data_IF_942282103770
#
_entry.id   IF_942282103770
#
_cell.length_a   1.000
_cell.length_b   1.000
_cell.length_c   1.000
_cell.angle_alpha   90.00
_cell.angle_beta   90.00
_cell.angle_gamma   90.00
#
_symmetry.space_group_name_H-M   'P 1'
#
loop_
_entity.id
_entity.type
_entity.pdbx_description
1 polymer ?
#
# COMPACT_ATOMS: atom_id res chain seq x y z
N UNK A 1 -60.21 -21.46 -8.06
CA UNK A 1 -58.81 -20.50 -8.32
C UNK A 1 -58.95 -19.73 -9.97
N UNK A 2 -59.08 -18.36 -9.86
CA UNK A 2 -59.33 -17.61 -10.76
C UNK A 2 -57.72 -17.47 -11.41
N UNK A 3 -57.24 -17.71 -12.45
CA UNK A 3 -55.79 -17.34 -12.58
C UNK A 3 -55.81 -15.83 -13.06
N UNK A 4 -54.97 -15.10 -12.50
CA UNK A 4 -55.07 -13.89 -13.45
C UNK A 4 -54.07 -13.89 -14.33
N UNK A 5 -54.30 -12.80 -15.18
CA UNK A 5 -53.76 -12.93 -16.49
C UNK A 5 -52.31 -11.97 -15.88
N UNK A 6 -51.39 -12.94 -16.68
CA UNK A 6 -49.79 -11.72 -16.14
C UNK A 6 -50.01 -10.47 -16.84
N UNK A 7 -49.71 -9.97 -16.77
CA UNK A 7 -48.90 -8.33 -17.66
C UNK A 7 -47.58 -8.57 -18.93
N UNK A 8 -48.90 -8.50 -19.58
CA UNK A 8 -47.48 -8.29 -21.34
C UNK A 8 -46.53 -7.57 -20.77
N UNK A 9 -44.92 -7.90 -20.81
CA UNK A 9 -44.02 -7.20 -20.60
C UNK A 9 -43.76 -6.15 -21.69
N UNK A 10 -43.39 -4.76 -21.94
CA UNK A 10 -43.55 -3.68 -22.47
C UNK A 10 -41.76 -4.42 -23.18
N UNK A 11 -42.24 -4.35 -25.34
CA UNK A 11 -40.92 -4.67 -25.99
C UNK A 11 -39.53 -4.49 -25.36
N UNK A 12 -38.59 -4.88 -25.66
CA UNK A 12 -37.16 -4.84 -25.22
C UNK A 12 -36.63 -3.03 -25.69
N UNK A 13 -35.86 -2.16 -24.75
CA UNK A 13 -35.02 -0.86 -25.50
C UNK A 13 -33.94 -1.22 -26.23
N UNK A 14 -34.01 -0.87 -27.14
CA UNK A 14 -32.64 -1.18 -27.85
C UNK A 14 -30.81 -0.75 -27.06
N UNK A 15 -30.44 -1.69 -27.11
CA UNK A 15 -29.24 -1.38 -26.55
C UNK A 15 -28.46 -0.06 -26.91
N UNK A 16 -28.27 1.32 -25.74
CA UNK A 16 -27.58 2.34 -27.06
C UNK A 16 -26.50 2.42 -27.47
N UNK A 17 -26.01 2.80 -28.95
CA UNK A 17 -24.83 2.97 -29.62
C UNK A 17 -23.40 2.06 -29.42
N UNK A 18 -22.96 1.77 -29.82
CA UNK A 18 -21.51 1.30 -29.00
C UNK A 18 -20.61 1.81 -29.67
N UNK A 19 -20.56 3.31 -29.46
CA UNK A 19 -19.44 4.58 -29.30
C UNK A 19 -19.09 4.44 -27.48
N UNK A 20 -19.18 4.03 -26.35
CA UNK A 20 -18.67 4.08 -25.06
C UNK A 20 -18.07 2.78 -24.69
N UNK A 21 -18.14 1.70 -25.63
CA UNK A 21 -17.31 0.41 -24.91
C UNK A 21 -16.17 0.24 -25.46
N UNK A 22 -15.13 0.84 -26.17
CA UNK A 22 -13.73 1.39 -26.61
C UNK A 22 -13.19 1.70 -26.15
N UNK A 23 -14.07 2.78 -25.45
CA UNK A 23 -13.10 3.23 -24.54
C UNK A 23 -13.14 2.71 -22.75
N UNK A 24 -13.62 1.93 -22.58
CA UNK A 24 -13.60 1.31 -21.12
C UNK A 24 -12.41 0.15 -20.97
N UNK A 25 -12.31 -0.46 -22.23
CA UNK A 25 -10.98 -1.43 -22.45
C UNK A 25 -9.55 -1.45 -22.45
N UNK A 26 -9.58 -0.41 -22.81
CA UNK A 26 -8.11 0.80 -22.74
C UNK A 26 -7.54 1.04 -21.02
N UNK A 27 -8.59 0.69 -20.22
CA UNK A 27 -8.21 1.74 -19.06
C UNK A 27 -7.63 0.10 -18.65
N UNK A 28 -8.00 -0.65 -18.56
CA UNK A 28 -7.75 -1.96 -17.97
C UNK A 28 -5.92 -2.84 -18.20
N UNK A 29 -6.04 -2.51 -19.44
CA UNK A 29 -4.01 -3.11 -20.17
C UNK A 29 -2.96 -2.48 -19.46
N UNK A 30 -3.60 -0.77 -18.80
CA UNK A 30 -2.50 -0.02 -17.90
C UNK A 30 -2.27 -0.82 -16.72
N UNK A 31 -2.95 -1.25 -16.07
CA UNK A 31 -2.89 -1.31 -14.71
C UNK A 31 -2.45 -2.97 -14.20
N UNK A 32 -2.70 -3.84 -14.98
CA UNK A 32 -1.66 -5.24 -15.43
C UNK A 32 -0.31 -5.22 -15.78
N UNK A 33 0.11 -4.23 -16.47
CA UNK A 33 1.45 -4.10 -17.30
C UNK A 33 2.23 -3.15 -16.10
N UNK A 34 1.50 -2.26 -15.01
CA UNK A 34 2.20 -1.55 -14.04
C UNK A 34 2.81 -2.72 -13.00
N UNK A 35 2.18 -3.87 -12.40
CA UNK A 35 2.04 -5.04 -11.74
C UNK A 35 3.13 -5.46 -12.13
N UNK A 36 3.84 -5.95 -13.52
CA UNK A 36 4.66 -6.84 -13.57
C UNK A 36 6.10 -5.94 -13.73
N UNK A 37 5.47 -4.52 -14.81
CA UNK A 37 6.39 -3.59 -14.22
C UNK A 37 7.36 -3.43 -12.61
N UNK A 38 6.78 -3.05 -11.81
CA UNK A 38 7.26 -3.26 -10.49
C UNK A 38 7.97 -4.65 -10.17
N UNK A 39 7.12 -5.59 -10.34
CA UNK A 39 7.86 -7.07 -10.43
C UNK A 39 9.47 -7.26 -10.60
N UNK A 40 9.62 -6.80 -12.24
CA UNK A 40 10.72 -6.66 -12.85
C UNK A 40 12.22 -5.86 -12.35
N UNK A 41 11.79 -4.46 -12.13
CA UNK A 41 12.09 -3.51 -11.25
C UNK A 41 12.63 -3.83 -10.06
N UNK A 42 11.78 -4.45 -9.03
CA UNK A 42 12.58 -5.35 -7.77
C UNK A 42 13.40 -6.17 -8.05
N UNK A 43 13.44 -7.15 -9.22
CA UNK A 43 14.50 -8.19 -9.38
C UNK A 43 15.83 -7.35 -9.38
N UNK A 44 15.85 -6.54 -10.55
CA UNK A 44 17.43 -5.81 -10.98
C UNK A 44 17.68 -5.15 -9.98
N UNK A 45 17.32 -4.52 -8.61
CA UNK A 45 18.19 -4.31 -7.40
C UNK A 45 18.61 -5.01 -6.19
N UNK A 46 17.89 -6.11 -6.10
CA UNK A 46 18.78 -7.11 -5.12
C UNK A 46 19.81 -7.60 -6.05
N UNK A 47 19.76 -7.81 -7.27
CA UNK A 47 20.85 -8.18 -7.92
C UNK A 47 21.86 -7.53 -7.73
N UNK A 48 22.04 -6.03 -7.70
CA UNK A 48 23.41 -5.63 -8.18
C UNK A 48 23.86 -5.72 -6.51
N UNK A 49 23.73 -5.61 -5.36
CA UNK A 49 23.51 -5.53 -4.10
C UNK A 49 24.62 -6.63 -3.69
N UNK A 50 24.40 -7.63 -3.82
CA UNK A 50 24.71 -9.27 -4.13
C UNK A 50 26.29 -9.45 -5.22
N UNK A 51 26.69 -7.89 -5.70
CA UNK A 51 27.82 -8.20 -6.42
C UNK A 51 28.43 -7.27 -6.01
N UNK A 52 29.07 -7.37 -4.71
CA UNK A 52 29.82 -6.78 -3.50
C UNK A 52 31.48 -8.02 -3.98
N UNK A 53 32.29 -7.53 -4.81
CA UNK A 53 32.94 -7.73 -5.03
C UNK A 53 34.12 -8.72 -3.69
N UNK A 54 34.21 -10.21 -3.86
CA UNK A 54 34.67 -11.00 -3.04
C UNK A 54 36.44 -10.98 -3.54
N UNK A 55 36.70 -10.52 -2.18
CA UNK A 55 38.44 -9.68 -2.20
C UNK A 55 38.94 -11.13 -2.31
N UNK A 56 40.23 -10.65 -3.23
CA UNK A 56 40.90 -12.01 -3.65
C UNK A 56 41.94 -12.86 -2.52
N UNK A 57 41.53 -14.12 -2.60
CA UNK A 57 41.88 -15.33 -1.11
C UNK A 57 43.22 -15.03 -1.21
N UNK A 58 43.55 -14.51 -0.13
CA UNK A 58 44.74 -14.74 0.56
C UNK A 58 44.80 -16.06 1.47
N UNK A 59 45.53 -16.93 1.54
CA UNK A 59 46.02 -17.95 1.37
C UNK A 59 46.72 -17.85 3.28
N UNK A 60 46.19 -18.32 4.33
CA UNK A 60 46.92 -17.91 5.52
C UNK A 60 46.05 -18.05 6.54
N UNK A 61 44.65 -17.83 6.62
CA UNK A 61 43.80 -17.84 7.99
C UNK A 61 43.08 -18.77 8.65
N UNK A 62 43.57 -19.95 8.96
CA UNK A 62 42.63 -21.26 9.08
C UNK A 62 42.03 -20.41 10.65
N UNK A 63 42.79 -19.61 11.30
CA UNK A 63 42.12 -19.33 12.49
C UNK A 63 40.76 -18.38 12.49
N UNK A 64 40.83 -17.51 11.57
CA UNK A 64 39.64 -16.69 10.72
C UNK A 64 38.47 -17.74 10.85
N UNK A 65 38.55 -18.55 9.92
CA UNK A 65 37.22 -19.32 9.89
C UNK A 65 36.46 -20.24 10.71
N UNK A 66 37.41 -20.04 11.52
CA UNK A 66 36.69 -20.83 13.00
C UNK A 66 35.70 -19.16 13.74
N UNK A 67 36.88 -18.71 14.14
CA UNK A 67 35.93 -17.08 14.28
C UNK A 67 34.55 -16.61 14.16
N UNK A 68 34.72 -16.76 12.29
CA UNK A 68 33.48 -16.71 11.72
C UNK A 68 32.56 -17.23 11.46
N UNK A 69 32.98 -18.86 11.62
CA UNK A 69 31.85 -19.99 11.88
C UNK A 69 31.18 -19.18 13.79
N UNK A 70 31.93 -19.19 14.43
CA UNK A 70 31.15 -18.86 15.83
C UNK A 70 30.48 -17.51 15.91
N UNK A 71 30.64 -16.86 15.05
CA UNK A 71 30.10 -15.44 14.99
C UNK A 71 28.60 -15.86 14.46
N UNK A 72 28.70 -16.39 12.83
CA UNK A 72 27.38 -16.49 12.49
C UNK A 72 26.28 -17.23 13.24
N UNK A 73 26.99 -18.34 13.81
CA UNK A 73 25.80 -18.83 15.08
C UNK A 73 25.81 -18.25 16.38
N UNK A 74 26.30 -17.30 16.54
CA UNK A 74 26.06 -15.82 17.40
C UNK A 74 24.55 -15.45 17.12
N UNK A 75 25.16 -14.82 15.33
CA UNK A 75 23.94 -14.05 14.88
C UNK A 75 22.86 -14.66 14.65
N UNK A 76 22.93 -15.62 14.42
CA UNK A 76 21.56 -16.70 13.32
C UNK A 76 20.89 -17.07 15.31
N UNK A 77 21.76 -17.20 16.26
CA UNK A 77 20.72 -17.38 17.03
C UNK A 77 20.26 -16.17 17.64
N UNK A 78 20.59 -14.85 18.05
CA UNK A 78 19.69 -13.83 18.08
C UNK A 78 19.09 -13.19 16.86
N UNK A 79 19.26 -14.05 15.95
CA UNK A 79 17.76 -13.26 14.92
C UNK A 79 17.19 -14.73 15.07
N UNK A 80 17.24 -15.82 15.64
CA UNK A 80 15.76 -16.95 16.12
C UNK A 80 14.95 -16.11 17.29
N UNK A 81 15.84 -15.73 18.45
CA UNK A 81 15.46 -14.79 19.49
C UNK A 81 14.22 -13.55 18.83
N UNK A 82 14.87 -12.87 18.17
CA UNK A 82 14.25 -11.94 17.51
C UNK A 82 13.42 -12.03 16.88
N UNK A 83 12.89 -12.86 15.74
CA UNK A 83 11.87 -14.03 15.39
C UNK A 83 11.00 -14.01 15.98
N UNK A 84 11.79 -14.93 17.01
CA UNK A 84 10.48 -15.82 17.98
C UNK A 84 9.71 -14.29 18.66
N UNK A 85 10.39 -13.00 19.28
CA UNK A 85 9.37 -11.97 19.92
C UNK A 85 8.82 -11.36 18.95
N UNK A 86 9.08 -11.20 17.53
CA UNK A 86 7.89 -10.27 16.82
C UNK A 86 6.83 -11.41 16.45
N UNK A 87 7.20 -12.26 16.45
CA UNK A 87 5.75 -13.57 15.98
C UNK A 87 5.05 -13.62 17.09
N UNK A 88 5.39 -13.55 18.00
CA UNK A 88 4.82 -13.37 19.16
C UNK A 88 3.65 -11.76 19.35
N UNK A 89 4.56 -10.92 19.06
CA UNK A 89 3.70 -9.35 19.71
C UNK A 89 3.15 -9.13 18.66
N UNK A 90 3.02 -10.11 16.98
CA UNK A 90 2.51 -10.05 16.11
C UNK A 90 1.12 -10.79 15.22
N UNK A 91 1.26 -12.15 16.73
CA UNK A 91 -0.08 -12.71 17.07
C UNK A 91 -1.33 -12.66 16.49
N UNK A 92 -2.02 -11.47 17.29
CA UNK A 92 -2.94 -10.78 17.39
C UNK A 92 -3.49 -9.89 15.77
N UNK A 93 -2.12 -9.30 15.56
CA UNK A 93 -2.27 -8.63 14.15
C UNK A 93 -2.62 -9.57 12.72
N UNK A 94 -1.77 -10.96 13.13
CA UNK A 94 -1.92 -11.66 11.95
C UNK A 94 -3.50 -12.51 11.85
N UNK A 95 -4.00 -12.82 13.19
CA UNK A 95 -5.01 -13.42 13.68
C UNK A 95 -6.49 -12.51 12.90
N UNK A 96 -6.09 -11.06 13.58
CA UNK A 96 -7.23 -10.06 12.67
C UNK A 96 -7.28 -9.24 11.29
N UNK A 97 -5.83 -9.95 10.89
CA UNK A 97 -5.88 -9.31 9.11
C UNK A 97 -6.14 -10.85 8.66
N UNK A 98 -6.07 -12.19 9.44
CA UNK A 98 -6.87 -13.18 8.76
C UNK A 98 -8.31 -13.19 8.80
N UNK A 99 -9.18 -12.76 9.93
CA UNK A 99 -10.47 -12.30 9.91
C UNK A 99 -10.91 -11.55 9.17
N UNK A 100 -10.02 -10.09 8.97
CA UNK A 100 -10.41 -9.47 8.26
C UNK A 100 -10.36 -10.42 6.58
N UNK A 101 -9.29 -11.54 5.82
CA UNK A 101 -9.41 -11.81 4.59
C UNK A 101 -10.55 -12.64 4.39
N UNK A 102 -11.05 -12.84 5.78
CA UNK A 102 -12.57 -13.93 5.34
C UNK A 102 -13.52 -13.33 5.24
N UNK A 103 -13.58 -12.27 5.92
CA UNK A 103 -14.69 -10.77 6.12
C UNK A 103 -14.77 -10.46 4.44
N UNK A 104 -13.70 -9.95 3.67
CA UNK A 104 -13.36 -9.59 2.61
C UNK A 104 -14.03 -11.06 1.63
N UNK A 105 -13.73 -11.56 2.07
CA UNK A 105 -14.02 -13.22 1.13
C UNK A 105 -15.69 -13.35 0.80
N UNK A 106 -16.10 -13.69 2.51
CA UNK A 106 -17.63 -13.39 2.62
C UNK A 106 -17.80 -12.42 2.12
N UNK A 107 -17.85 -10.72 2.03
CA UNK A 107 -18.40 -10.04 1.38
C UNK A 107 -18.22 -9.41 -0.25
N UNK A 108 -17.03 -10.94 -0.96
CA UNK A 108 -17.24 -11.14 -2.25
C UNK A 108 -18.38 -12.08 -2.51
N UNK A 109 -18.11 -13.23 -1.73
CA UNK A 109 -19.29 -14.13 -2.37
C UNK A 109 -20.57 -13.34 -2.04
N UNK A 110 -21.05 -12.78 -1.44
CA UNK A 110 -22.01 -12.10 -1.16
C UNK A 110 -22.70 -11.48 -2.51
N UNK A 111 -21.65 -10.00 -2.92
CA UNK A 111 -21.86 -9.28 -3.98
C UNK A 111 -21.83 -10.47 -5.44
N UNK A 112 -21.10 -11.91 -5.31
CA UNK A 112 -21.15 -12.34 -6.55
C UNK A 112 -22.65 -12.98 -6.27
N UNK A 113 -23.53 -13.49 -5.33
CA UNK A 113 -24.51 -13.96 -5.26
C UNK A 113 -25.68 -13.49 -5.77
N UNK A 114 -25.82 -12.10 -5.37
CA UNK A 114 -26.77 -10.79 -5.42
C UNK A 114 -26.28 -10.48 -6.88
N UNK A 115 -25.31 -10.75 -7.34
CA UNK A 115 -25.11 -10.27 -8.89
C UNK A 115 -25.73 -11.63 -9.79
N UNK A 116 -25.88 -12.70 -9.17
CA UNK A 116 -26.54 -13.88 -9.82
C UNK A 116 -27.75 -13.86 -9.58
N UNK A 117 -28.42 -13.10 -8.51
CA UNK A 117 -30.05 -13.07 -8.95
C UNK A 117 -30.51 -12.14 -9.46
N UNK A 118 -29.66 -11.06 -9.97
CA UNK A 118 -30.07 -10.16 -11.16
C UNK A 118 -30.13 -9.01 -10.29
N UNK A 119 -30.02 -9.12 -8.94
CA UNK A 119 -29.81 -7.82 -7.98
C UNK A 119 -28.69 -7.16 -8.44
N UNK A 120 -28.88 -5.62 -9.45
CA UNK A 120 -27.70 -4.94 -9.88
C UNK A 120 -27.69 -3.61 -9.31
N UNK A 121 -26.91 -3.23 -8.84
CA UNK A 121 -26.84 -1.88 -7.68
C UNK A 121 -27.16 -0.90 -8.75
N UNK A 122 -28.06 0.38 -8.52
CA UNK A 122 -28.02 1.80 -9.38
C UNK A 122 -27.41 1.52 -10.28
N UNK A 123 -27.68 1.94 -11.94
CA UNK A 123 -26.84 2.79 -12.48
C UNK A 123 -25.78 3.89 -12.03
N UNK A 124 -26.32 4.69 -10.94
CA UNK A 124 -24.77 5.84 -10.81
C UNK A 124 -23.86 4.83 -9.57
N UNK A 125 -24.24 4.39 -9.12
CA UNK A 125 -23.16 3.36 -8.40
C UNK A 125 -22.34 2.34 -8.57
N UNK A 126 -22.78 1.57 -9.77
CA UNK A 126 -22.10 0.66 -10.33
C UNK A 126 -20.71 0.56 -10.45
N UNK A 127 -20.43 1.87 -11.09
CA UNK A 127 -18.76 2.27 -11.35
C UNK A 127 -18.33 1.77 -9.75
N UNK A 128 -18.50 2.50 -8.67
CA UNK A 128 -18.21 2.17 -7.58
C UNK A 128 -18.15 0.90 -6.62
N UNK A 129 -18.98 0.12 -7.19
CA UNK A 129 -19.39 -1.24 -5.89
C UNK A 129 -18.20 -2.15 -7.42
N UNK A 130 -18.02 -1.55 -8.58
CA UNK A 130 -17.19 -2.15 -9.64
C UNK A 130 -15.76 -2.10 -9.25
N UNK A 131 -15.29 -0.91 -8.38
CA UNK A 131 -13.93 -0.74 -8.37
C UNK A 131 -13.70 -1.32 -7.27
N UNK A 132 -14.77 -0.97 -6.07
CA UNK A 132 -14.22 -1.58 -4.72
C UNK A 132 -14.32 -3.56 -4.73
N UNK A 133 -14.83 -3.59 -5.76
CA UNK A 133 -15.02 -5.31 -5.84
C UNK A 133 -13.38 -5.31 -6.31
N UNK A 134 -13.12 -5.01 -6.98
CA UNK A 134 -11.81 -5.06 -8.01
C UNK A 134 -10.38 -4.80 -6.84
N UNK A 135 -10.45 -3.86 -6.19
CA UNK A 135 -9.89 -3.40 -5.41
C UNK A 135 -10.00 -4.54 -3.88
N UNK A 136 -10.75 -4.89 -3.85
CA UNK A 136 -11.07 -6.23 -2.77
C UNK A 136 -10.01 -7.24 -3.27
N UNK A 137 -10.69 -7.99 -4.43
CA UNK A 137 -9.88 -9.01 -5.07
C UNK A 137 -8.48 -8.70 -4.59
N UNK A 138 -7.70 -7.86 -5.13
CA UNK A 138 -6.62 -7.14 -5.73
C UNK A 138 -5.83 -6.96 -4.15
N UNK A 139 -6.16 -7.14 -2.83
CA UNK A 139 -6.16 -7.17 -1.36
C UNK A 139 -5.92 -8.54 -1.24
N UNK A 140 -7.04 -9.46 -1.51
CA UNK A 140 -7.29 -10.61 -1.32
C UNK A 140 -6.12 -11.35 -1.83
N UNK A 141 -5.04 -11.19 -2.93
CA UNK A 141 -4.52 -11.76 -4.07
C UNK A 141 -2.98 -11.06 -3.30
N UNK A 142 -3.27 -10.41 -2.54
CA UNK A 142 -1.77 -9.70 -2.46
C UNK A 142 -1.85 -10.14 -1.05
N UNK A 143 -2.80 -10.53 0.05
CA UNK A 143 -2.15 -10.68 1.44
C UNK A 143 -2.89 -11.52 1.47
N UNK A 144 -2.96 -12.56 1.05
CA UNK A 144 -3.23 -13.88 1.05
C UNK A 144 -2.07 -14.75 1.50
N UNK A 145 -0.81 -14.32 0.44
CA UNK A 145 0.67 -15.36 0.84
C UNK A 145 0.99 -14.90 2.13
N UNK A 146 0.91 -13.28 2.43
CA UNK A 146 1.29 -13.14 3.60
C UNK A 146 1.07 -13.94 4.98
N UNK A 147 -0.68 -13.61 5.07
CA UNK A 147 -1.37 -13.95 6.20
C UNK A 147 -1.70 -15.69 6.32
N UNK A 148 -1.05 -16.47 5.12
CA UNK A 148 -1.57 -18.05 5.36
C UNK A 148 -0.17 -18.39 5.83
N UNK A 149 1.35 -17.97 5.28
CA UNK A 149 2.66 -18.11 5.81
C UNK A 149 2.94 -17.42 7.30
N UNK A 150 2.79 -16.16 7.35
CA UNK A 150 2.77 -15.50 8.65
C UNK A 150 4.41 -14.66 7.98
N UNK A 151 4.95 -15.01 9.34
CA UNK A 151 5.98 -13.61 9.13
C UNK A 151 7.75 -14.47 8.64
N UNK A 152 7.47 -15.61 9.01
CA UNK A 152 8.50 -16.91 8.65
C UNK A 152 7.99 -17.08 6.72
N UNK A 153 7.01 -16.09 6.05
CA UNK A 153 6.86 -16.71 4.50
C UNK A 153 7.71 -15.84 4.07
N UNK A 154 7.79 -16.46 2.40
CA UNK A 154 8.69 -15.92 1.44
C UNK A 154 8.45 -14.26 1.20
N UNK A 155 6.79 -14.04 1.46
CA UNK A 155 7.05 -12.21 1.29
C UNK A 155 7.75 -11.79 2.16
N UNK A 156 7.92 -12.26 3.35
CA UNK A 156 9.33 -11.05 4.03
C UNK A 156 10.74 -11.58 3.66
N UNK A 157 10.93 -13.11 3.35
CA UNK A 157 11.92 -13.13 3.29
C UNK A 157 12.63 -12.24 1.84
N UNK A 158 11.68 -12.41 0.93
CA UNK A 158 11.83 -11.76 -0.55
C UNK A 158 11.69 -10.02 0.11
N UNK A 159 11.35 -9.62 0.97
CA UNK A 159 11.20 -8.16 0.96
C UNK A 159 10.02 -7.35 -0.03
N UNK A 160 8.73 -8.27 -0.42
CA UNK A 160 7.70 -7.79 -0.67
C UNK A 160 6.82 -7.39 0.49
N UNK A 161 6.60 -7.49 1.51
CA UNK A 161 6.18 -6.55 2.63
C UNK A 161 5.92 -5.26 2.48
N UNK A 162 6.59 -4.39 2.44
CA UNK A 162 6.70 -2.89 1.56
C UNK A 162 5.48 -2.67 0.52
N UNK A 163 5.82 -3.58 -0.99
CA UNK A 163 4.92 -3.00 -1.73
C UNK A 163 3.50 -3.26 -1.23
N UNK A 164 3.58 -4.86 -0.90
CA UNK A 164 2.20 -5.34 -0.34
C UNK A 164 1.22 -4.34 0.54
N UNK A 165 2.23 -3.94 1.16
CA UNK A 165 1.66 -2.90 2.55
C UNK A 165 0.90 -1.63 1.52
N UNK A 166 1.64 -1.58 0.46
CA UNK A 166 1.63 -0.06 0.03
C UNK A 166 0.17 0.05 -1.25
N UNK A 167 0.26 -1.29 -1.54
CA UNK A 167 -0.74 -1.72 -2.31
C UNK A 167 -2.02 -1.58 -1.71
N UNK A 168 -2.15 -2.69 -0.71
CA UNK A 168 -3.20 -2.22 0.36
C UNK A 168 -3.69 -1.23 0.84
N UNK A 169 -2.94 -0.51 1.44
CA UNK A 169 -3.04 1.08 1.87
C UNK A 169 -3.59 2.19 0.37
N UNK A 170 -3.48 1.77 -0.86
CA UNK A 170 -3.30 2.54 -1.99
C UNK A 170 -5.25 2.38 -2.10
N UNK A 171 -5.30 0.83 -2.34
CA UNK A 171 -6.71 0.12 -2.95
C UNK A 171 -7.47 0.55 -1.24
N UNK A 172 -7.04 1.02 0.14
CA UNK A 172 -7.81 1.21 1.15
C UNK A 172 -8.25 2.32 0.74
N UNK A 173 -7.52 3.26 0.00
CA UNK A 173 -7.84 4.90 -0.01
C UNK A 173 -8.63 5.06 -1.16
N UNK A 174 -8.63 3.82 -2.03
CA UNK A 174 -9.59 4.59 -3.08
C UNK A 174 -10.86 4.12 -2.99
N UNK A 175 -10.66 3.43 -2.11
CA UNK A 175 -12.62 2.74 -1.20
C UNK A 175 -12.93 3.87 -0.31
N UNK A 176 -12.17 4.50 0.59
CA UNK A 176 -12.82 5.43 0.95
C UNK A 176 -13.04 6.45 0.49
N UNK A 177 -12.38 7.12 -0.82
CA UNK A 177 -12.87 7.59 -1.41
C UNK A 177 -14.37 7.44 -2.34
N UNK A 178 -14.05 6.49 -2.40
CA UNK A 178 -15.55 5.96 -3.11
C UNK A 178 -16.80 6.12 -2.26
N UNK A 179 -16.48 5.53 -0.91
CA UNK A 179 -17.75 5.58 -0.16
C UNK A 179 -17.66 6.99 0.42
N UNK A 180 -16.84 8.02 0.44
CA UNK A 180 -17.06 9.71 0.51
C UNK A 180 -18.04 9.82 -0.47
N UNK A 181 -17.52 9.64 -1.97
CA UNK A 181 -18.56 9.84 -2.96
C UNK A 181 -19.99 9.62 -3.07
N UNK A 182 -19.95 8.26 -2.39
CA UNK A 182 -21.41 7.54 -2.64
C UNK A 182 -22.22 8.57 -1.59
N UNK A 183 -21.63 8.75 -0.35
CA UNK A 183 -22.32 9.36 1.07
C UNK A 183 -22.45 10.65 0.49
N UNK A 184 -21.50 11.75 -0.42
CA UNK A 184 -22.18 12.77 -0.94
C UNK A 184 -23.73 12.57 -1.95
N UNK A 185 -23.41 11.71 -2.55
CA UNK A 185 -24.27 11.44 -4.14
C UNK A 185 -25.88 10.86 -3.22
N UNK A 186 -25.94 10.24 -2.10
CA UNK A 186 -26.62 9.09 -1.47
C UNK A 186 -27.84 10.39 -1.35
N UNK A 187 -28.57 10.62 -1.94
CA UNK A 187 -29.64 11.25 -2.01
C UNK A 187 -30.75 10.49 -0.38
N UNK A 188 -30.75 10.72 0.73
CA UNK A 188 -31.89 9.98 1.84
C UNK A 188 -33.08 9.77 1.49
N UNK A 189 -33.69 8.52 0.75
CA UNK A 189 -34.73 7.59 0.63
C UNK A 189 -35.71 8.48 1.87
N UNK A 190 -36.78 9.06 1.35
CA UNK A 190 -37.87 9.23 2.37
C UNK A 190 -38.79 8.19 2.93
N UNK A 191 -38.32 8.23 4.39
CA UNK A 191 -38.70 6.94 4.99
C UNK A 191 -40.78 7.02 4.94
N UNK A 192 -41.15 5.31 5.12
CA UNK A 192 -42.66 5.51 5.31
C UNK A 192 -43.07 6.14 6.75
N UNK A 193 -44.38 6.36 6.32
CA UNK A 193 -44.73 6.89 7.44
C UNK A 193 -45.46 6.27 8.13
N UNK A 194 -44.87 6.25 9.81
CA UNK A 194 -44.85 4.96 10.70
C UNK A 194 -43.92 4.22 11.05
N UNK A 195 -42.87 4.18 10.33
CA UNK A 195 -41.33 3.65 11.04
C UNK A 195 -40.81 4.46 12.19
N UNK A 196 -40.85 2.82 12.98
CA UNK A 196 -40.80 3.87 14.54
C UNK A 196 -39.05 3.12 15.30
N UNK A 197 -39.05 2.11 14.46
CA UNK A 197 -37.54 1.62 15.30
C UNK A 197 -36.37 2.18 13.79
N UNK A 198 -35.00 2.43 14.90
CA UNK A 198 -34.06 3.10 14.64
C UNK A 198 -33.55 1.78 13.16
N UNK A 199 -33.69 0.61 13.41
CA UNK A 199 -32.95 -0.27 12.51
C UNK A 199 -34.06 -0.32 11.11
N UNK A 200 -35.35 -0.20 11.27
CA UNK A 200 -36.21 0.23 9.78
C UNK A 200 -35.21 1.57 9.42
N UNK A 201 -35.45 2.68 10.00
CA UNK A 201 -34.79 4.02 9.28
C UNK A 201 -33.55 3.46 8.81
N UNK A 202 -32.65 2.44 9.50
CA UNK A 202 -31.15 1.66 8.61
C UNK A 202 -31.41 1.21 7.52
N UNK A 203 -32.56 0.44 8.03
CA UNK A 203 -32.84 -0.57 6.37
C UNK A 203 -33.55 0.00 5.45
N UNK A 204 -34.20 0.83 5.88
CA UNK A 204 -34.34 2.13 4.51
C UNK A 204 -33.59 3.01 3.90
N UNK A 205 -32.46 3.35 4.69
CA UNK A 205 -31.77 4.38 4.52
C UNK A 205 -30.14 4.00 3.78
N UNK A 206 -30.21 2.60 3.92
CA UNK A 206 -28.70 1.73 3.46
C UNK A 206 -29.48 0.41 3.05
N UNK A 207 -29.23 0.32 1.85
CA UNK A 207 -29.08 -1.00 1.18
C UNK A 207 -28.19 -1.70 1.42
N UNK A 208 -28.43 -3.03 0.78
CA UNK A 208 -27.19 -4.16 1.08
C UNK A 208 -26.05 -4.22 0.40
N UNK A 209 -26.36 -3.48 -0.73
CA UNK A 209 -25.03 -3.13 -1.57
C UNK A 209 -24.27 -1.99 -1.15
N UNK A 210 -24.93 -0.92 -0.07
CA UNK A 210 -24.57 -0.13 0.84
C UNK A 210 -23.46 -0.72 2.12
N UNK A 211 -24.06 -1.20 2.86
CA UNK A 211 -23.75 -2.10 3.95
C UNK A 211 -22.59 -2.93 3.18
N UNK A 212 -22.60 -3.95 2.03
CA UNK A 212 -20.96 -4.25 1.38
C UNK A 212 -20.10 -3.29 1.40
N UNK A 213 -20.54 -2.17 0.68
CA UNK A 213 -19.22 -1.07 0.43
C UNK A 213 -19.00 -0.51 1.79
N UNK A 214 -19.66 -0.63 2.66
CA UNK A 214 -18.95 -0.07 4.62
C UNK A 214 -18.35 -1.24 4.70
N UNK A 215 -18.75 -2.19 4.94
CA UNK A 215 -18.14 -4.05 5.08
C UNK A 215 -17.02 -3.65 4.85
N UNK A 216 -16.43 -3.45 3.00
CA UNK A 216 -15.58 -3.96 2.56
C UNK A 216 -14.76 -2.71 2.92
N UNK A 217 -15.10 -1.42 2.92
CA UNK A 217 -14.39 -0.19 3.19
C UNK A 217 -13.42 -0.68 5.15
N UNK A 218 -14.05 -1.04 5.77
CA UNK A 218 -13.93 -1.62 7.21
C UNK A 218 -12.81 -2.62 7.22
N UNK A 219 -12.73 -3.67 6.44
CA UNK A 219 -12.41 -4.93 6.39
C UNK A 219 -10.83 -4.37 5.67
N UNK A 220 -10.78 -3.93 4.75
CA UNK A 220 -9.49 -3.53 3.91
C UNK A 220 -8.93 -2.35 5.02
N UNK A 221 -9.37 -1.16 5.74
CA UNK A 221 -9.23 -0.60 6.77
C UNK A 221 -8.30 -1.43 8.21
N UNK A 222 -9.05 -2.42 8.24
CA UNK A 222 -8.31 -3.53 9.51
C UNK A 222 -7.76 -4.21 8.99
N UNK A 223 -7.55 -4.72 7.37
CA UNK A 223 -6.42 -5.32 6.90
C UNK A 223 -4.58 -4.25 7.12
N UNK A 224 -4.97 -3.18 6.22
CA UNK A 224 -4.12 -2.17 6.54
C UNK A 224 -3.42 -2.28 7.81
N UNK A 225 -4.17 -1.85 8.71
CA UNK A 225 -3.90 -1.33 9.71
C UNK A 225 -3.18 -2.58 10.42
N UNK A 226 -3.29 -3.73 10.74
CA UNK A 226 -2.69 -5.39 10.31
C UNK A 226 -1.74 -5.43 9.80
N UNK A 227 -1.60 -5.14 8.96
CA UNK A 227 -0.14 -5.43 8.06
C UNK A 227 0.88 -4.05 8.47
N UNK A 228 0.18 -3.01 8.56
CA UNK A 228 1.15 -2.08 9.25
C UNK A 228 2.05 -2.58 10.31
N UNK A 229 0.72 -3.15 11.59
CA UNK A 229 1.56 -3.36 12.60
C UNK A 229 2.52 -4.48 12.58
N UNK A 230 2.39 -5.24 12.35
CA UNK A 230 3.11 -6.19 11.42
C UNK A 230 4.59 -6.04 11.07
N UNK A 231 4.62 -4.98 9.89
CA UNK A 231 5.72 -4.38 9.29
C UNK A 231 6.76 -3.91 10.67
N UNK A 232 5.33 -2.46 11.18
CA UNK A 232 6.25 -1.77 12.28
C UNK A 232 6.65 -2.15 13.23
N UNK A 233 6.64 -3.59 13.54
CA UNK A 233 7.29 -4.94 14.31
C UNK A 233 8.76 -5.60 13.79
N UNK A 234 8.36 -5.74 12.34
CA UNK A 234 9.52 -6.26 11.87
C UNK A 234 10.56 -5.53 11.27
N UNK A 235 10.41 -3.89 10.99
CA UNK A 235 11.56 -2.85 11.14
C UNK A 235 12.05 -2.71 12.43
N UNK A 236 10.83 -2.48 13.40
CA UNK A 236 11.65 -2.27 14.80
C UNK A 236 12.53 -3.39 15.00
N UNK A 237 11.95 -4.46 14.70
CA UNK A 237 13.37 -5.74 15.37
C UNK A 237 14.76 -5.78 14.28
N UNK A 238 14.56 -4.70 13.54
CA UNK A 238 15.92 -4.79 12.49
C UNK A 238 15.96 -6.23 11.13
N UNK A 239 14.57 -6.94 11.61
CA UNK A 239 14.37 -8.34 10.86
C UNK A 239 13.65 -7.40 9.30
N UNK A 240 13.45 -6.53 9.18
CA UNK A 240 13.06 -6.00 7.46
C UNK A 240 14.03 -4.33 7.52
N UNK A 241 14.56 -4.26 6.34
CA UNK A 241 14.68 -5.18 5.10
C UNK A 241 15.39 -6.56 5.07
N UNK A 242 15.19 -7.77 4.50
CA UNK A 242 15.68 -8.85 4.52
C UNK A 242 17.20 -8.52 4.21
N UNK A 243 18.29 -9.19 5.08
CA UNK A 243 19.64 -9.07 4.92
C UNK A 243 20.60 -7.50 5.60
N UNK A 244 19.86 -6.76 6.69
CA UNK A 244 19.87 -5.90 7.60
C UNK A 244 21.04 -6.41 8.50
N UNK A 245 21.93 -6.17 9.02
CA UNK A 245 22.38 -6.44 10.07
C UNK A 245 21.72 -6.46 11.47
N UNK A 246 21.55 -6.93 11.76
CA UNK A 246 20.32 -7.06 13.21
C UNK A 246 21.12 -6.01 14.54
N UNK A 247 22.69 -5.74 14.23
CA UNK A 247 23.36 -5.61 15.21
C UNK A 247 23.39 -3.82 15.63
N UNK A 248 22.93 -3.35 13.84
CA UNK A 248 23.13 -2.00 13.66
C UNK A 248 21.18 -1.07 14.59
N UNK A 249 20.74 -1.87 15.24
CA UNK A 249 20.05 -1.64 16.48
C UNK A 249 20.07 -0.14 16.64
N UNK A 250 20.88 0.41 16.96
CA UNK A 250 21.15 1.20 17.86
C UNK A 250 20.77 2.63 16.96
N UNK A 251 20.64 2.75 16.04
CA UNK A 251 20.18 3.41 15.03
C UNK A 251 18.76 3.36 14.21
N UNK A 252 17.83 2.65 14.62
CA UNK A 252 16.82 2.17 14.02
C UNK A 252 15.66 3.49 14.82
N UNK A 253 15.28 4.49 14.11
CA UNK A 253 14.86 6.47 14.17
C UNK A 253 13.30 5.20 14.04
N UNK A 254 12.13 5.66 15.00
CA UNK A 254 10.73 5.29 14.91
C UNK A 254 10.51 5.37 13.38
N UNK A 255 9.88 3.99 13.34
CA UNK A 255 9.36 4.26 11.99
C UNK A 255 8.26 5.08 11.74
N UNK A 256 8.02 6.03 10.69
CA UNK A 256 6.90 7.05 10.24
C UNK A 256 5.72 6.44 9.28
N UNK A 257 4.33 6.44 9.87
CA UNK A 257 3.26 6.17 9.06
C UNK A 257 3.54 6.49 6.80
N UNK A 258 4.26 7.41 7.02
CA UNK A 258 4.75 7.96 5.85
C UNK A 258 5.63 7.12 5.24
N UNK A 259 6.10 6.34 5.71
CA UNK A 259 7.14 4.10 4.96
C UNK A 259 6.12 4.07 4.51
N UNK A 260 4.89 4.05 4.80
CA UNK A 260 3.76 3.27 3.68
C UNK A 260 3.80 3.60 2.15
N UNK A 261 3.89 4.76 1.78
CA UNK A 261 3.60 5.64 0.96
C UNK A 261 4.79 6.32 0.15
N UNK A 262 5.79 6.38 0.59
CA UNK A 262 7.28 6.94 0.85
C UNK A 262 8.13 5.49 0.51
N UNK A 263 9.32 5.12 -0.21
CA UNK A 263 10.35 4.02 0.53
C UNK A 263 10.78 4.68 1.74
N UNK A 264 11.29 3.55 2.30
CA UNK A 264 12.02 3.80 3.32
C UNK A 264 13.30 5.19 3.06
N UNK A 265 14.09 5.03 1.83
CA UNK A 265 14.91 5.38 1.64
C UNK A 265 14.47 6.86 1.20
N UNK A 266 13.16 7.23 0.26
CA UNK A 266 12.60 8.27 0.06
C UNK A 266 12.43 9.16 1.49
N UNK A 267 12.38 8.58 2.60
CA UNK A 267 12.11 9.26 3.84
C UNK A 267 13.08 9.64 4.28
N UNK A 268 14.06 9.43 4.11
CA UNK A 268 15.51 9.49 4.71
C UNK A 268 15.73 10.65 3.75
N UNK A 269 15.79 10.89 2.77
CA UNK A 269 16.28 11.55 2.05
C UNK A 269 15.39 12.92 2.37
N UNK A 270 14.26 13.18 2.14
CA UNK A 270 13.26 14.13 2.72
C UNK A 270 13.74 14.48 4.17
N UNK A 271 14.01 13.77 4.97
CA UNK A 271 14.54 14.24 6.41
C UNK A 271 15.41 14.99 6.20
N UNK A 272 16.56 14.44 5.61
CA UNK A 272 17.91 15.32 5.41
C UNK A 272 17.83 16.41 4.61
N UNK A 273 16.48 16.74 3.54
CA UNK A 273 16.27 18.04 3.14
C UNK A 273 15.92 19.09 4.20
N UNK A 274 15.06 18.16 5.09
CA UNK A 274 14.10 19.39 5.91
C UNK A 274 15.27 19.64 7.15
N UNK A 275 15.95 18.40 7.54
CA UNK A 275 16.88 18.96 8.45
C UNK A 275 18.07 19.16 8.06
N UNK A 276 18.54 20.10 6.87
CA UNK A 276 19.47 21.04 6.54
C UNK A 276 18.50 22.34 6.90
N UNK A 277 19.15 22.98 8.07
CA UNK A 277 18.63 24.15 7.89
C UNK A 277 18.85 24.96 6.82
N UNK A 278 18.28 25.81 5.79
CA UNK A 278 19.00 26.80 5.26
C UNK A 278 19.33 27.86 6.18
N UNK A 279 20.52 27.66 6.98
CA UNK A 279 21.67 28.61 7.32
C UNK A 279 21.57 29.26 5.92
N UNK A 280 20.71 30.68 6.12
CA UNK A 280 21.46 31.73 5.02
C UNK A 280 22.40 32.00 4.97
N UNK A 281 23.56 31.39 4.47
CA UNK A 281 24.39 32.31 3.16
C UNK A 281 23.06 32.60 2.44
N UNK A 282 22.47 34.62 2.65
CA UNK A 282 23.17 35.25 3.01
C UNK A 282 24.63 34.81 2.39
N UNK A 283 25.07 34.99 1.13
CA UNK A 283 25.69 34.62 0.21
C UNK A 283 25.82 36.27 0.36
N UNK A 284 26.78 36.77 0.71
CA UNK A 284 26.90 38.65 1.00
C UNK A 284 27.04 38.57 -0.47
N UNK A 285 26.10 39.21 -1.43
CA UNK A 285 26.50 39.75 -3.02
C UNK A 285 28.06 40.19 -2.65
N UNK A 286 29.26 39.77 -3.82
CA UNK A 286 30.51 40.16 -3.14
C UNK A 286 30.05 42.23 -3.77
N UNK A 287 30.43 42.83 -2.76
CA UNK A 287 30.95 44.39 -3.30
C UNK A 287 31.54 44.67 -4.78
N UNK A 288 31.38 44.61 -5.35
CA UNK A 288 32.16 44.74 -6.58
C UNK A 288 33.16 46.17 -6.55
N UNK A 289 33.93 46.11 -5.84
CA UNK A 289 35.34 46.87 -5.93
C UNK A 289 35.27 47.61 -7.53
N UNK A 290 34.66 48.49 -7.35
CA UNK A 290 35.36 49.35 -8.84
C UNK A 290 36.75 49.83 -8.45
N UNK A 291 37.47 49.09 -9.15
CA UNK A 291 38.61 49.97 -9.40
C UNK A 291 38.77 51.11 -10.14
N UNK A 292 39.06 52.19 -9.13
CA UNK A 292 39.87 53.24 -9.33
C UNK A 292 41.36 52.86 -10.59
N UNK A 293 41.35 53.21 -11.35
CA UNK A 293 42.23 53.41 -12.43
C UNK A 293 43.23 54.46 -11.99
N UNK A 294 44.06 53.91 -11.87
CA UNK A 294 45.33 54.99 -11.43
C UNK A 294 45.58 55.60 -13.15
N UNK A 295 45.18 57.07 -13.44
CA UNK A 295 45.71 57.95 -14.12
C UNK A 295 46.93 57.88 -14.66
N UNK A 296 47.62 57.35 -15.54
CA UNK A 296 48.94 57.27 -15.35
C UNK A 296 49.59 58.29 -16.65
N UNK A 297 50.50 59.40 -15.29
CA UNK A 297 51.71 60.41 -16.20
C UNK A 297 52.48 59.65 -17.27
N UNK A 298 52.34 60.32 -18.39
CA UNK A 298 53.30 60.07 -19.83
C UNK A 298 53.90 61.53 -20.46
N UNK A 299 54.92 61.46 -19.67
CA UNK A 299 56.18 62.29 -20.34
C UNK A 299 56.44 62.19 -22.00
N UNK A 300 56.59 63.10 -22.75
CA UNK A 300 56.86 62.98 -24.04
C UNK A 300 58.13 64.14 -24.63
N UNK A 301 59.43 63.64 -24.64
CA UNK A 301 59.81 64.95 -25.20
C UNK A 301 60.08 65.32 -26.43
N UNK A 302 60.20 66.41 -26.83
CA UNK A 302 60.44 66.71 -27.77
C UNK A 302 60.97 68.39 -27.62
#
# INVERSE_FOLDING_TARGET
LKLRPRPTLPPPIPPPGGAAAEHSARGWRGTAQCASAQAAVMQHGYTAALRCESPPAAEGNRSGAEADSKRRKLLDGRIRSAQEKVALQCTLAIWRGRCSLIGLLVLELLRGTAWWQGTIPGYPVLGMHFLTTASDFACILCAVPFYTAGIAGQCVSNGCLGPMLTLVFAMALVDLSALCAFLVIAAPRPLAPGARSVLDVLEAAVGAWEFALLGSVAFQMALCACSWRVYRQLRQAGLYPPGTDPGARDKIKAVSCLEVVCDAEDVEYLSTCLASPRQGQVQAVPEVQVARSPEGARSGAG
#
